data_IF_561844149483
#
_entry.id   IF_561844149483
#
_cell.length_a   1.000
_cell.length_b   1.000
_cell.length_c   1.000
_cell.angle_alpha   90.00
_cell.angle_beta   90.00
_cell.angle_gamma   90.00
#
_symmetry.space_group_name_H-M   'P 1'
#
loop_
_entity.id
_entity.type
_entity.pdbx_description
1 polymer ?
#
# COMPACT_ATOMS: atom_id res chain seq x y z
N UNK A 1 7.42 75.52 20.72
CA UNK A 1 7.55 73.73 20.57
C UNK A 1 6.45 73.08 20.11
N UNK A 2 6.36 72.80 18.92
CA UNK A 2 5.07 72.49 18.57
C UNK A 2 4.99 70.91 19.24
N UNK A 3 3.98 70.24 19.72
CA UNK A 3 4.33 69.14 20.26
C UNK A 3 2.62 68.52 19.26
N UNK A 4 3.14 67.78 18.91
CA UNK A 4 1.97 66.80 17.86
C UNK A 4 1.58 65.66 18.84
N UNK A 5 0.26 65.43 18.98
CA UNK A 5 -0.34 63.96 20.07
C UNK A 5 -0.66 63.48 18.88
N UNK A 6 -0.15 62.30 18.71
CA UNK A 6 -0.79 61.34 17.74
C UNK A 6 -1.77 60.31 18.38
N UNK A 7 -2.92 61.02 18.67
CA UNK A 7 -4.35 60.20 19.18
C UNK A 7 -4.66 59.22 18.08
N UNK A 8 -3.86 58.47 18.13
CA UNK A 8 -4.04 56.61 17.20
C UNK A 8 -5.79 56.49 17.52
N UNK A 9 -6.70 56.65 17.17
CA UNK A 9 -7.85 55.88 17.30
C UNK A 9 -7.57 54.90 16.86
N UNK A 10 -7.74 53.65 17.77
CA UNK A 10 -7.28 51.99 17.68
C UNK A 10 -8.21 51.38 17.06
N UNK A 11 -9.52 52.09 17.23
CA UNK A 11 -10.99 50.98 16.64
C UNK A 11 -10.82 51.19 14.78
N UNK A 12 -10.55 51.56 13.93
CA UNK A 12 -10.41 51.94 12.58
C UNK A 12 -9.33 50.75 12.25
N UNK A 13 -8.28 50.69 13.21
CA UNK A 13 -6.97 49.66 12.84
C UNK A 13 -7.27 48.36 13.82
N UNK A 14 -7.78 47.98 14.43
CA UNK A 14 -8.41 47.20 14.91
C UNK A 14 -9.38 46.14 13.99
N UNK A 15 -10.55 47.00 13.36
CA UNK A 15 -10.72 46.76 12.55
C UNK A 15 -10.61 46.33 11.04
N UNK A 16 -9.37 46.78 10.56
CA UNK A 16 -8.91 46.77 9.35
C UNK A 16 -8.06 45.38 9.47
N UNK A 17 -7.12 45.28 10.90
CA UNK A 17 -6.59 44.20 11.29
C UNK A 17 -7.72 42.74 11.44
N UNK A 18 -8.62 43.05 11.90
CA UNK A 18 -10.13 42.14 11.96
C UNK A 18 -10.40 41.67 10.26
N UNK A 19 -10.10 42.52 9.33
CA UNK A 19 -10.54 42.14 8.02
C UNK A 19 -9.67 41.58 7.58
N UNK A 20 -8.52 42.02 7.39
CA UNK A 20 -7.39 41.44 6.71
C UNK A 20 -7.21 39.95 7.24
N UNK A 21 -7.28 39.57 8.99
CA UNK A 21 -7.27 38.30 9.59
C UNK A 21 -8.37 37.24 8.88
N UNK A 22 -9.63 37.88 8.71
CA UNK A 22 -10.97 37.20 8.01
C UNK A 22 -10.42 36.71 6.91
N UNK A 23 -10.11 37.53 5.97
CA UNK A 23 -9.81 37.59 4.47
C UNK A 23 -8.64 36.38 4.01
N UNK A 24 -7.37 36.22 4.92
CA UNK A 24 -5.98 35.70 5.48
C UNK A 24 -6.22 34.46 6.06
N UNK A 25 -7.12 34.36 7.08
CA UNK A 25 -6.96 32.99 7.46
C UNK A 25 -7.59 31.76 6.40
N UNK A 26 -8.04 31.54 5.78
CA UNK A 26 -8.67 30.60 5.35
C UNK A 26 -7.35 30.32 4.53
N UNK A 27 -6.92 31.08 3.72
CA UNK A 27 -5.64 30.79 3.03
C UNK A 27 -4.60 30.17 3.50
N UNK A 28 -4.23 30.78 4.68
CA UNK A 28 -3.06 30.39 5.73
C UNK A 28 -3.44 29.10 6.34
N UNK A 29 -4.60 28.73 6.79
CA UNK A 29 -4.94 27.49 7.43
C UNK A 29 -4.82 26.05 6.25
N UNK A 30 -5.75 26.78 4.82
CA UNK A 30 -5.29 25.84 3.27
C UNK A 30 -3.85 25.23 3.11
N UNK A 31 -2.84 26.42 3.88
CA UNK A 31 -1.63 26.70 3.09
C UNK A 31 -1.07 25.44 4.36
N UNK A 32 -1.15 25.80 5.51
CA UNK A 32 -0.27 25.17 6.53
C UNK A 32 -0.94 23.71 6.64
N UNK A 33 -1.97 23.13 6.29
CA UNK A 33 -2.81 22.05 6.11
C UNK A 33 -2.09 21.57 5.36
N UNK A 34 -1.64 21.82 4.16
CA UNK A 34 -1.36 21.58 2.64
C UNK A 34 0.30 20.74 2.98
N UNK A 35 1.06 22.02 3.56
CA UNK A 35 2.53 22.00 3.78
C UNK A 35 2.87 20.95 5.19
N UNK A 36 1.51 20.83 6.21
CA UNK A 36 1.38 19.65 7.14
C UNK A 36 1.18 17.85 6.63
N UNK A 37 0.47 17.91 5.62
CA UNK A 37 0.60 16.81 4.61
C UNK A 37 1.84 16.38 3.73
N UNK A 38 2.56 17.48 3.32
CA UNK A 38 3.45 16.85 2.69
C UNK A 38 4.42 16.47 3.50
N UNK A 39 4.56 16.98 4.96
CA UNK A 39 5.71 16.40 5.78
C UNK A 39 5.68 15.34 6.54
N UNK A 40 3.97 15.16 6.20
CA UNK A 40 3.37 13.44 6.83
C UNK A 40 3.94 12.83 6.14
N UNK A 41 3.75 12.79 4.56
CA UNK A 41 3.81 12.25 3.48
C UNK A 41 5.19 11.79 3.17
N UNK A 42 6.51 12.58 3.75
CA UNK A 42 7.64 12.53 3.63
C UNK A 42 8.29 11.85 4.59
N UNK A 43 8.02 12.11 5.76
CA UNK A 43 8.15 11.20 7.30
C UNK A 43 7.57 9.69 7.15
N UNK A 44 6.07 9.92 6.65
CA UNK A 44 5.37 8.27 6.55
C UNK A 44 6.75 7.71 5.55
N UNK A 45 6.72 8.04 4.21
CA UNK A 45 7.93 6.88 3.57
C UNK A 45 9.22 6.22 4.20
N UNK A 46 9.55 7.25 5.17
CA UNK A 46 10.83 6.61 5.84
C UNK A 46 10.54 5.80 6.90
N UNK A 47 9.75 5.68 7.34
CA UNK A 47 9.06 5.07 8.48
C UNK A 47 8.96 3.64 7.60
N UNK A 48 8.18 3.62 6.56
CA UNK A 48 8.09 2.69 5.61
C UNK A 48 9.10 1.83 4.81
N UNK A 49 9.95 2.91 5.10
CA UNK A 49 11.32 1.91 4.56
C UNK A 49 11.83 1.05 6.06
N UNK A 50 11.65 1.92 7.28
CA UNK A 50 12.51 0.60 8.07
C UNK A 50 11.69 -0.03 8.91
N UNK A 51 10.19 -0.13 8.57
CA UNK A 51 9.29 -1.37 9.00
C UNK A 51 8.81 -2.35 7.89
N UNK A 52 8.78 -2.04 6.71
CA UNK A 52 8.17 -2.53 6.38
C UNK A 52 9.15 -3.69 5.28
N UNK A 53 9.53 -4.90 5.37
CA UNK A 53 10.12 -5.97 4.49
C UNK A 53 9.91 -5.86 3.25
N UNK A 54 11.49 -5.05 2.67
CA UNK A 54 11.31 -5.10 1.58
C UNK A 54 10.48 -4.63 0.22
N UNK A 55 10.32 -2.96 1.04
CA UNK A 55 8.85 -2.53 0.22
C UNK A 55 9.24 -2.44 -1.36
N UNK A 56 8.28 -2.62 -1.83
CA UNK A 56 8.22 -2.45 -3.63
C UNK A 56 8.48 -1.00 -3.87
N UNK A 57 8.93 -0.47 -4.53
CA UNK A 57 9.11 0.83 -5.19
C UNK A 57 7.19 1.57 -5.70
N UNK A 58 6.44 0.96 -6.16
CA UNK A 58 4.98 0.89 -6.17
C UNK A 58 4.31 1.00 -4.70
N UNK A 59 4.70 0.31 -3.47
CA UNK A 59 4.13 -0.07 -2.36
C UNK A 59 4.81 2.15 -1.79
N UNK A 60 6.11 2.39 -1.79
CA UNK A 60 6.52 3.62 -1.53
C UNK A 60 5.75 4.81 -2.02
N UNK A 61 5.85 4.52 -3.16
CA UNK A 61 5.06 5.69 -4.49
C UNK A 61 3.29 5.95 -4.45
N UNK A 62 3.05 5.04 -3.37
CA UNK A 62 1.42 4.27 -2.97
C UNK A 62 0.49 6.10 -2.09
N UNK A 63 1.86 6.59 -1.18
CA UNK A 63 1.15 7.44 -0.62
C UNK A 63 1.28 8.61 -1.23
N UNK A 64 -0.17 9.09 -1.16
CA UNK A 64 -0.73 10.30 -1.96
C UNK A 64 -1.00 11.71 -0.87
N UNK A 65 -0.78 12.57 -1.35
CA UNK A 65 -1.76 13.88 -0.42
C UNK A 65 -2.52 14.64 -1.19
N UNK A 66 -3.92 14.42 -0.86
CA UNK A 66 -4.42 15.84 -1.60
C UNK A 66 -4.62 16.99 -0.62
N UNK A 67 -3.99 18.54 -1.94
CA UNK A 67 -4.27 19.53 -1.53
C UNK A 67 -5.45 19.79 -0.45
N UNK A 68 -5.17 20.66 0.73
CA UNK A 68 -5.97 21.89 1.07
C UNK A 68 -6.75 22.57 0.46
N UNK A 69 -7.59 23.51 -0.05
CA UNK A 69 -8.17 24.26 -0.54
C UNK A 69 -8.91 24.72 0.73
N UNK A 70 -9.63 26.15 0.25
CA UNK A 70 -10.63 27.50 1.42
C UNK A 70 -11.75 26.16 1.72
N UNK A 71 -12.02 25.32 0.78
CA UNK A 71 -13.55 24.48 1.39
C UNK A 71 -13.14 22.75 1.51
N UNK A 72 -12.06 22.64 1.55
CA UNK A 72 -11.60 20.94 1.69
C UNK A 72 -9.93 20.77 2.52
N UNK A 73 -10.17 19.85 3.50
CA UNK A 73 -9.28 19.72 4.32
C UNK A 73 -7.63 18.93 3.75
N UNK A 74 -6.42 19.14 3.76
CA UNK A 74 -5.78 18.28 3.19
C UNK A 74 -6.02 16.65 3.85
N UNK A 75 -5.64 15.61 2.89
CA UNK A 75 -5.97 14.30 2.86
C UNK A 75 -4.44 13.37 2.54
N UNK A 76 -4.00 12.81 3.25
CA UNK A 76 -2.83 11.86 3.37
C UNK A 76 -3.15 10.38 2.89
N UNK A 77 -2.97 9.69 2.44
CA UNK A 77 -4.28 8.05 1.90
C UNK A 77 -2.99 7.42 1.00
N UNK A 78 -3.35 6.13 1.20
CA UNK A 78 -3.19 5.14 0.35
C UNK A 78 -3.75 5.22 -0.72
N UNK A 79 -3.22 5.04 -2.44
CA UNK A 79 -3.78 4.62 -3.32
C UNK A 79 -5.19 3.25 -3.19
N UNK A 80 -6.29 4.01 -3.38
CA UNK A 80 -7.76 3.43 -3.46
C UNK A 80 -7.99 2.65 -4.86
N UNK A 81 -7.24 3.06 -5.90
CA UNK A 81 -7.32 2.40 -7.23
C UNK A 81 -6.23 2.62 -7.81
N UNK A 82 -6.02 1.46 -9.00
CA UNK A 82 -4.96 1.08 -9.77
C UNK A 82 -5.74 0.65 -11.33
N UNK A 83 -5.12 1.11 -12.49
CA UNK A 83 -4.96 0.67 -13.74
C UNK A 83 -5.17 -1.05 -13.49
N UNK A 84 -4.45 -1.86 -13.04
CA UNK A 84 -4.45 -3.08 -12.90
C UNK A 84 -3.84 -3.40 -11.62
N UNK A 85 -4.13 -4.41 -11.01
CA UNK A 85 -3.72 -5.37 -9.58
C UNK A 85 -4.29 -4.70 -8.60
N UNK A 86 -4.06 -5.22 -6.94
CA UNK A 86 -4.60 -4.69 -6.23
C UNK A 86 -4.14 -3.81 -5.39
N UNK A 87 -5.42 -2.76 -5.23
CA UNK A 87 -4.66 -1.18 -4.60
C UNK A 87 -4.16 -1.24 -2.88
N UNK A 88 -3.71 -0.09 -2.83
CA UNK A 88 -2.63 -0.13 -1.96
C UNK A 88 -2.75 -0.38 -0.09
N UNK A 89 -4.42 0.71 -0.07
CA UNK A 89 -5.09 0.78 0.73
C UNK A 89 -5.81 -0.65 1.42
N UNK A 90 -6.05 -1.35 0.41
CA UNK A 90 -6.52 -2.91 0.70
C UNK A 90 -5.24 -4.20 0.67
N UNK A 91 -4.01 -4.14 0.46
CA UNK A 91 -3.11 -4.88 0.83
C UNK A 91 -2.32 -4.12 2.22
N UNK A 92 -2.16 -2.37 2.22
CA UNK A 92 -1.57 -2.31 3.38
C UNK A 92 -2.29 -2.10 4.54
N UNK A 93 -3.89 -3.03 4.31
CA UNK A 93 -4.80 -2.45 5.37
C UNK A 93 -3.65 -2.95 6.75
N UNK A 94 -3.51 -4.51 6.47
CA UNK A 94 -2.90 -5.58 8.11
C UNK A 94 -1.89 -4.87 8.40
N UNK A 95 -1.07 -4.33 7.37
CA UNK A 95 -0.08 -3.84 7.82
C UNK A 95 -0.29 -2.28 9.17
N UNK A 96 -1.24 -1.89 8.66
CA UNK A 96 -1.14 -0.50 9.14
C UNK A 96 -2.86 -1.05 10.41
N UNK A 97 -3.72 -1.66 10.39
CA UNK A 97 -4.19 -1.89 11.74
C UNK A 97 -4.11 -2.90 12.32
N UNK A 98 -3.57 -4.03 11.86
CA UNK A 98 -3.20 -5.46 12.51
C UNK A 98 -4.36 -6.31 11.57
N UNK A 99 -4.30 -7.61 12.18
CA UNK A 99 -5.38 -8.37 12.82
C UNK A 99 -5.35 -9.37 11.29
N UNK A 100 -6.23 -10.17 11.05
CA UNK A 100 -6.38 -11.59 10.28
C UNK A 100 -6.05 -10.89 8.85
N UNK A 101 -5.42 -11.59 8.16
CA UNK A 101 -5.13 -11.38 6.51
C UNK A 101 -6.20 -12.55 5.87
N UNK A 102 -6.91 -11.82 5.02
CA UNK A 102 -7.75 -12.25 4.36
C UNK A 102 -6.97 -13.53 2.64
N UNK A 103 -7.83 -14.39 2.57
CA UNK A 103 -6.89 -15.41 1.27
C UNK A 103 -6.96 -14.16 -0.30
N UNK A 104 -5.73 -14.08 -0.67
CA UNK A 104 -5.13 -13.62 -1.71
C UNK A 104 -6.14 -14.44 -2.89
N UNK A 105 -5.79 -13.85 -3.83
CA UNK A 105 -6.58 -14.46 -5.27
C UNK A 105 -6.24 -15.42 -5.71
N UNK A 106 -4.84 -15.79 -5.27
CA UNK A 106 -4.10 -16.88 -5.72
C UNK A 106 -4.66 -18.28 -4.66
N UNK A 107 -4.91 -17.75 -3.30
CA UNK A 107 -5.39 -19.01 -2.88
C UNK A 107 -6.85 -19.58 -2.75
N UNK A 108 -7.55 -18.24 -2.80
CA UNK A 108 -9.08 -18.38 -3.19
C UNK A 108 -9.44 -19.50 -4.57
N UNK A 109 -8.25 -19.50 -5.96
CA UNK A 109 -8.40 -20.28 -6.60
C UNK A 109 -8.29 -21.73 -6.14
N UNK A 110 -7.18 -21.66 -5.63
CA UNK A 110 -6.68 -23.10 -4.87
C UNK A 110 -8.11 -23.76 -4.10
N UNK A 111 -8.69 -22.91 -3.22
CA UNK A 111 -9.28 -23.56 -2.03
C UNK A 111 -10.67 -23.60 -2.76
N UNK A 112 -10.91 -23.06 -4.17
CA UNK A 112 -12.07 -23.44 -4.74
C UNK A 112 -11.61 -24.56 -5.57
N UNK A 113 -10.67 -24.41 -6.16
CA UNK A 113 -10.69 -26.03 -6.60
C UNK A 113 -10.15 -27.33 -5.75
N UNK A 114 -10.35 -27.16 -4.78
CA UNK A 114 -10.52 -28.36 -3.42
C UNK A 114 -8.58 -28.89 -3.18
N UNK A 115 -7.92 -27.78 -3.64
CA UNK A 115 -6.32 -28.03 -3.96
C UNK A 115 -5.80 -27.59 -2.35
N UNK A 116 -5.84 -26.49 -1.68
CA UNK A 116 -6.39 -25.90 -0.42
C UNK A 116 -7.19 -25.96 0.41
N UNK A 117 -7.30 -26.08 1.43
CA UNK A 117 -8.18 -26.10 2.46
C UNK A 117 -8.79 -24.57 2.34
N UNK A 118 -9.60 -24.24 3.08
CA UNK A 118 -10.08 -22.84 3.81
C UNK A 118 -9.40 -22.53 4.83
N UNK A 119 -9.10 -22.84 5.75
CA UNK A 119 -8.29 -22.49 6.88
C UNK A 119 -6.70 -22.41 6.32
N UNK A 120 -6.31 -22.68 5.44
CA UNK A 120 -4.78 -22.89 5.04
C UNK A 120 -4.28 -21.85 4.10
N UNK A 121 -3.17 -21.57 4.01
CA UNK A 121 -2.25 -19.88 3.84
C UNK A 121 -1.10 -20.67 2.66
N UNK A 122 -1.14 -19.91 1.43
CA UNK A 122 -0.15 -20.76 0.85
C UNK A 122 1.42 -19.27 0.97
N UNK A 123 2.14 -20.11 1.10
CA UNK A 123 3.68 -19.57 1.83
C UNK A 123 4.65 -19.94 0.61
N UNK A 124 5.08 -19.03 0.09
CA UNK A 124 6.00 -18.92 -0.83
C UNK A 124 7.41 -19.77 -0.16
N UNK A 125 8.32 -20.30 -1.30
CA UNK A 125 9.42 -20.59 -0.78
C UNK A 125 10.46 -19.55 -1.57
N UNK A 126 11.70 -19.81 -0.55
CA UNK A 126 13.00 -18.57 -1.27
C UNK A 126 12.79 -18.63 -2.81
N UNK A 127 13.25 -19.93 -3.28
CA UNK A 127 13.34 -20.26 -4.45
C UNK A 127 12.29 -19.70 -5.47
N UNK A 128 11.42 -19.18 -5.36
CA UNK A 128 10.20 -18.22 -6.10
C UNK A 128 10.21 -16.85 -5.74
N UNK A 129 10.69 -16.40 -4.83
CA UNK A 129 10.56 -15.31 -4.49
C UNK A 129 11.69 -14.57 -5.20
N UNK A 130 11.09 -12.64 -5.74
CA UNK A 130 12.22 -12.06 -5.88
C UNK A 130 12.74 -11.44 -5.21
N UNK A 131 13.55 -10.09 -5.43
CA UNK A 131 14.51 -9.88 -3.78
C UNK A 131 13.09 -9.00 -3.18
N UNK A 132 12.16 -8.77 -3.85
CA UNK A 132 11.10 -8.04 -2.53
C UNK A 132 10.00 -9.02 -1.87
N UNK A 133 10.70 -10.35 -2.08
CA UNK A 133 10.16 -11.59 -1.66
C UNK A 133 8.65 -11.82 -1.98
N UNK A 134 8.53 -11.55 -3.30
CA UNK A 134 6.96 -11.49 -3.78
C UNK A 134 7.13 -13.08 -4.80
N UNK A 135 6.56 -13.51 -5.31
CA UNK A 135 6.43 -14.40 -6.31
C UNK A 135 5.92 -13.69 -7.66
N UNK A 136 6.29 -13.88 -8.54
CA UNK A 136 5.78 -13.16 -9.96
C UNK A 136 4.46 -13.62 -10.26
N UNK A 137 3.85 -12.38 -10.88
CA UNK A 137 2.55 -12.72 -11.54
C UNK A 137 2.32 -13.90 -12.24
N UNK A 138 3.55 -13.75 -13.47
CA UNK A 138 3.47 -14.90 -14.51
C UNK A 138 3.46 -16.49 -14.25
N UNK A 139 4.24 -16.31 -12.91
CA UNK A 139 4.86 -17.76 -12.13
C UNK A 139 3.52 -18.39 -11.41
N UNK A 140 2.70 -17.28 -11.07
CA UNK A 140 1.72 -17.08 -10.28
C UNK A 140 0.11 -18.22 -11.20
N UNK A 141 0.44 -17.44 -12.15
CA UNK A 141 -0.58 -17.69 -13.79
C UNK A 141 -0.04 -19.35 -14.42
N UNK A 142 1.42 -19.96 -14.27
CA UNK A 142 1.65 -20.96 -14.74
C UNK A 142 1.33 -21.65 -13.61
N UNK A 143 1.25 -21.81 -12.36
CA UNK A 143 1.52 -22.53 -11.35
C UNK A 143 -0.07 -23.24 -11.37
N UNK A 144 -1.33 -21.94 -11.81
CA UNK A 144 -2.86 -22.43 -11.27
C UNK A 144 -3.25 -22.74 -12.48
N UNK A 145 -2.61 -22.38 -13.77
CA UNK A 145 -3.08 -22.77 -15.13
C UNK A 145 -2.74 -24.60 -15.05
N UNK A 146 -1.29 -24.98 -14.64
CA UNK A 146 -1.03 -26.42 -14.56
C UNK A 146 -1.88 -27.25 -13.58
N UNK A 147 -2.30 -26.19 -12.79
CA UNK A 147 -3.11 -27.21 -11.08
C UNK A 147 -4.72 -27.45 -11.83
N UNK A 148 -5.01 -26.13 -12.96
CA UNK A 148 -6.63 -26.54 -13.48
C UNK A 148 -7.38 -25.28 -12.09
N UNK A 149 -6.25 -24.56 -11.80
CA UNK A 149 -7.30 -23.09 -11.16
C UNK A 149 -6.99 -22.00 -11.26
N UNK A 150 -7.10 -21.81 -12.69
CA UNK A 150 -6.64 -20.53 -12.92
C UNK A 150 -8.12 -20.06 -13.75
N UNK A 151 -9.38 -20.89 -13.56
CA UNK A 151 -10.37 -20.27 -14.84
C UNK A 151 -11.61 -20.26 -13.44
N UNK A 152 -11.58 -19.12 -12.58
CA UNK A 152 -11.99 -19.10 -11.62
C UNK A 152 -13.58 -17.82 -11.86
N UNK A 153 -13.69 -17.91 -13.23
CA UNK A 153 -15.23 -16.74 -14.10
C UNK A 153 -15.18 -17.68 -15.54
N UNK A 154 -16.63 -17.45 -15.78
CA UNK A 154 -17.26 -18.09 -16.88
C UNK A 154 -16.36 -17.27 -18.07
N UNK A 155 -16.34 -17.94 -18.59
CA UNK A 155 -15.77 -17.67 -20.26
C UNK A 155 -13.91 -17.27 -20.15
N UNK A 156 -13.30 -17.24 -19.24
CA UNK A 156 -11.80 -16.98 -18.85
C UNK A 156 -11.13 -18.64 -19.23
N UNK A 157 -10.05 -18.65 -20.56
CA UNK A 157 -10.12 -20.24 -20.69
C UNK A 157 -8.13 -19.87 -20.23
N UNK A 158 -7.59 -20.98 -19.42
CA UNK A 158 -6.49 -20.32 -19.01
C UNK A 158 -5.72 -21.66 -18.02
N UNK A 159 -6.57 -22.20 -18.09
CA UNK A 159 -6.27 -24.26 -17.37
C UNK A 159 -5.40 -24.56 -18.91
N UNK A 160 -4.23 -25.09 -18.45
CA UNK A 160 -3.67 -26.18 -18.96
C UNK A 160 -4.39 -27.35 -19.79
N UNK A 161 -3.90 -27.64 -21.28
CA UNK A 161 -4.79 -28.60 -21.70
C UNK A 161 -4.06 -29.59 -22.56
N UNK A 162 -4.90 -30.30 -23.10
CA UNK A 162 -4.27 -31.22 -24.07
C UNK A 162 -3.93 -30.83 -25.84
N UNK A 163 -3.77 -29.38 -25.74
CA UNK A 163 -3.30 -28.70 -26.98
C UNK A 163 -2.01 -29.12 -27.05
N UNK A 164 -1.40 -29.12 -28.20
CA UNK A 164 0.29 -29.33 -28.72
C UNK A 164 0.49 -27.57 -28.21
N UNK A 165 -0.20 -26.58 -28.11
CA UNK A 165 0.39 -25.31 -27.54
C UNK A 165 0.37 -25.48 -26.34
N UNK A 166 -0.48 -26.31 -25.60
CA UNK A 166 -0.10 -26.18 -23.50
C UNK A 166 0.61 -27.27 -23.14
N UNK A 167 0.95 -28.56 -23.97
CA UNK A 167 1.98 -29.69 -23.66
C UNK A 167 2.71 -28.61 -23.66
N UNK A 168 3.57 -28.04 -24.87
CA UNK A 168 4.25 -27.47 -25.52
C UNK A 168 5.18 -26.43 -23.78
N UNK A 169 4.10 -25.89 -23.50
CA UNK A 169 4.38 -24.69 -22.50
C UNK A 169 4.34 -25.48 -21.18
N UNK A 170 4.13 -27.24 -21.10
CA UNK A 170 4.43 -27.85 -19.97
C UNK A 170 3.67 -27.51 -18.38
N UNK A 171 2.82 -26.44 -18.35
CA UNK A 171 2.70 -26.31 -16.85
C UNK A 171 1.39 -27.30 -16.37
N UNK A 172 0.70 -28.34 -16.67
CA UNK A 172 0.29 -29.22 -16.10
C UNK A 172 0.96 -30.72 -15.93
N UNK A 173 2.66 -30.72 -16.90
CA UNK A 173 3.70 -31.17 -16.26
C UNK A 173 4.51 -30.69 -14.72
N UNK A 174 4.25 -29.72 -15.15
CA UNK A 174 5.50 -28.65 -14.07
C UNK A 174 5.29 -28.52 -13.28
N UNK A 175 4.07 -28.33 -12.96
CA UNK A 175 3.30 -27.92 -11.37
C UNK A 175 2.20 -29.13 -10.92
N UNK A 176 2.33 -29.39 -9.43
CA UNK A 176 1.24 -30.00 -9.35
C UNK A 176 1.36 -30.14 -7.59
N UNK A 177 0.05 -30.02 -7.00
CA UNK A 177 0.12 -30.42 -5.54
C UNK A 177 -0.19 -31.54 -4.97
N UNK A 178 0.03 -31.54 -3.68
CA UNK A 178 0.30 -32.79 -3.28
C UNK A 178 1.04 -32.73 -1.46
N UNK A 179 1.31 -33.56 -0.63
CA UNK A 179 2.09 -34.09 0.21
C UNK A 179 3.36 -34.37 0.12
N UNK A 180 4.87 -33.85 0.40
CA UNK A 180 5.65 -34.46 0.38
C UNK A 180 6.55 -34.58 1.66
N UNK A 181 6.62 -35.46 2.55
CA UNK A 181 7.57 -35.62 3.81
C UNK A 181 6.42 -35.14 4.46
N UNK A 182 5.42 -34.94 4.88
CA UNK A 182 4.28 -34.34 5.55
C UNK A 182 4.12 -32.82 5.70
N UNK A 183 4.64 -32.79 4.59
CA UNK A 183 4.53 -31.04 3.81
C UNK A 183 3.63 -31.09 2.85
N UNK A 184 2.48 -30.07 3.18
CA UNK A 184 1.44 -30.02 2.15
C UNK A 184 1.80 -29.17 1.40
N UNK A 185 1.71 -28.99 0.01
CA UNK A 185 2.16 -27.63 -0.92
C UNK A 185 2.17 -28.09 -2.65
N UNK A 186 2.29 -27.09 -3.15
CA UNK A 186 2.06 -26.93 -4.45
C UNK A 186 4.25 -27.14 -4.60
N UNK A 187 4.11 -28.08 -5.52
CA UNK A 187 5.55 -28.37 -5.83
C UNK A 187 5.72 -28.59 -7.40
N UNK A 188 7.07 -28.19 -7.69
CA UNK A 188 7.52 -27.75 -8.70
C UNK A 188 8.44 -29.51 -9.25
N UNK A 189 7.87 -29.88 -10.83
CA UNK A 189 8.58 -30.85 -11.24
C UNK A 189 10.27 -30.19 -11.84
N UNK A 190 11.52 -30.36 -11.75
CA UNK A 190 12.57 -30.02 -12.95
C UNK A 190 12.78 -31.00 -13.14
N UNK A 191 12.87 -31.33 -14.47
CA UNK A 191 13.60 -32.84 -15.61
C UNK A 191 15.18 -32.17 -15.36
N UNK A 192 15.46 -33.40 -14.72
CA UNK A 192 17.11 -33.56 -14.89
C UNK A 192 17.07 -35.05 -16.08
N UNK A 193 18.55 -34.56 -16.73
CA UNK A 193 18.99 -35.55 -17.51
C UNK A 193 18.55 -37.10 -16.75
N UNK A 194 18.32 -37.34 -15.68
CA UNK A 194 18.03 -38.81 -15.52
C UNK A 194 17.26 -38.82 -14.34
N UNK A 195 15.79 -38.21 -14.59
CA UNK A 195 14.71 -37.90 -13.77
C UNK A 195 14.16 -36.89 -13.47
N UNK A 196 13.32 -36.65 -12.70
CA UNK A 196 12.58 -35.51 -12.22
C UNK A 196 13.27 -35.05 -10.80
N UNK A 197 13.80 -34.00 -10.50
CA UNK A 197 13.98 -33.53 -9.06
C UNK A 197 12.56 -32.89 -8.77
N UNK A 198 11.93 -32.83 -7.65
CA UNK A 198 11.14 -32.33 -6.90
C UNK A 198 11.63 -30.97 -5.94
N UNK A 199 10.89 -30.24 -6.09
CA UNK A 199 11.22 -28.82 -5.05
C UNK A 199 9.93 -28.22 -4.78
N UNK A 200 9.52 -27.26 -3.49
CA UNK A 200 8.40 -27.04 -3.01
C UNK A 200 8.52 -25.39 -3.74
N UNK A 201 7.70 -25.15 -4.28
CA UNK A 201 6.84 -23.65 -4.51
C UNK A 201 5.77 -22.67 -3.40
N UNK A 202 4.87 -23.49 -2.77
CA UNK A 202 4.37 -22.94 -2.02
C UNK A 202 3.67 -23.97 -0.37
N UNK A 203 4.12 -23.70 0.42
CA UNK A 203 4.05 -24.63 1.44
C UNK A 203 2.29 -24.03 2.03
N UNK A 204 1.79 -24.82 2.20
CA UNK A 204 0.74 -24.61 3.13
C UNK A 204 0.30 -24.93 4.52
N UNK A 205 0.10 -23.35 5.38
CA UNK A 205 0.54 -23.56 6.61
C UNK A 205 -1.13 -23.37 7.38
N UNK A 206 -1.19 -24.33 8.20
CA UNK A 206 -2.51 -24.24 8.80
C UNK A 206 -3.21 -23.12 9.95
N UNK A 207 -1.98 -22.43 9.70
CA UNK A 207 -2.10 -20.92 11.13
C UNK A 207 -2.16 -19.48 10.11
N UNK A 208 -3.20 -18.94 10.05
CA UNK A 208 -3.15 -17.86 9.82
C UNK A 208 -2.08 -16.42 10.00
N UNK A 209 -1.56 -16.12 9.40
CA UNK A 209 -0.37 -15.05 9.76
C UNK A 209 -1.04 -13.82 10.70
N UNK A 210 -1.24 -14.12 11.89
CA UNK A 210 -1.69 -13.23 13.03
C UNK A 210 -0.96 -11.57 12.85
N UNK A 211 -1.56 -10.87 12.01
CA UNK A 211 -0.16 -9.61 11.72
C UNK A 211 -0.77 -8.54 12.98
N UNK A 212 0.60 -8.65 13.85
CA UNK A 212 0.44 -7.08 14.63
C UNK A 212 0.44 -5.89 13.78
N UNK A 213 0.12 -5.00 14.36
CA UNK A 213 0.45 -3.27 13.43
C UNK A 213 1.93 -3.36 13.23
N UNK A 214 2.26 -3.54 12.10
CA UNK A 214 3.61 -3.44 11.46
C UNK A 214 4.06 -1.81 11.70
N UNK A 215 3.20 -1.00 11.04
CA UNK A 215 3.19 0.53 10.07
C UNK A 215 2.27 1.17 11.29
N UNK A 216 2.08 1.97 12.22
CA UNK A 216 1.12 2.77 12.84
C UNK A 216 0.98 4.29 11.87
N UNK A 217 0.49 3.94 11.15
CA UNK A 217 0.28 5.30 9.67
C UNK A 217 -0.13 6.65 11.26
N UNK A 218 -1.48 5.86 11.82
CA UNK A 218 -2.00 7.71 11.86
C UNK A 218 -1.42 7.93 13.00
N UNK A 219 -0.59 7.22 13.86
CA UNK A 219 0.42 8.23 14.77
C UNK A 219 0.91 9.08 14.92
N UNK A 220 2.04 8.00 13.55
CA UNK A 220 3.51 8.37 12.95
C UNK A 220 2.35 9.98 12.19
N UNK A 221 1.92 9.93 11.38
CA UNK A 221 0.96 11.13 10.82
C UNK A 221 0.54 12.05 12.15
N UNK A 222 0.13 11.99 13.32
CA UNK A 222 -0.17 12.50 14.24
C UNK A 222 0.63 13.24 15.16
N UNK A 223 2.18 12.22 15.20
CA UNK A 223 2.87 12.75 15.85
C UNK A 223 4.16 13.88 14.99
N UNK A 224 4.31 13.71 13.61
CA UNK A 224 4.49 15.03 12.51
C UNK A 224 3.29 16.06 12.86
N UNK A 225 2.09 16.12 12.51
CA UNK A 225 1.62 17.05 12.33
C UNK A 225 1.79 18.58 13.87
N UNK A 226 1.43 17.44 15.09
CA UNK A 226 1.89 18.00 16.52
C UNK A 226 3.11 18.55 16.49
N UNK A 227 4.41 17.89 16.21
CA UNK A 227 5.51 18.42 16.02
C UNK A 227 5.79 19.62 15.62
N UNK A 228 5.21 19.90 14.23
CA UNK A 228 5.43 20.96 12.75
C UNK A 228 4.33 22.18 12.94
N UNK A 229 3.26 21.99 13.53
CA UNK A 229 1.91 23.10 13.60
C UNK A 229 2.24 24.31 13.72
N UNK A 230 3.10 24.61 14.53
CA UNK A 230 3.33 26.24 14.78
C UNK A 230 4.58 26.52 14.08
N UNK A 231 5.58 25.84 13.69
CA UNK A 231 6.24 26.53 12.45
C UNK A 231 5.63 26.56 11.26
N UNK A 232 4.80 25.94 10.48
CA UNK A 232 4.50 25.70 9.45
C UNK A 232 3.36 26.51 9.48
N UNK A 233 2.63 26.98 10.22
CA UNK A 233 1.29 28.24 10.20
C UNK A 233 1.68 29.36 10.41
N UNK A 234 3.56 29.52 11.10
CA UNK A 234 4.25 30.78 10.98
C UNK A 234 4.43 30.95 9.90
N UNK A 235 4.81 29.94 9.11
CA UNK A 235 5.63 30.18 8.15
C UNK A 235 4.30 30.46 6.65
N UNK A 236 3.20 30.51 6.84
CA UNK A 236 2.36 30.57 5.93
C UNK A 236 1.54 31.51 6.40
N UNK A 237 1.56 32.19 7.80
CA UNK A 237 1.29 33.48 7.70
C UNK A 237 1.74 34.69 7.75
N UNK A 238 3.31 34.27 7.53
CA UNK A 238 4.50 35.44 6.93
C UNK A 238 3.82 35.38 5.14
N UNK A 239 4.17 33.86 4.75
CA UNK A 239 3.70 34.50 3.14
C UNK A 239 2.60 35.27 2.95
N UNK A 240 1.28 34.74 3.73
CA UNK A 240 0.09 34.94 3.42
C UNK A 240 0.31 36.85 3.42
N UNK A 241 1.08 37.45 4.45
CA UNK A 241 1.23 38.73 4.56
C UNK A 241 2.18 39.66 3.61
N UNK A 242 3.12 38.51 2.61
CA UNK A 242 3.76 38.97 2.35
C UNK A 242 3.10 38.86 0.52
N UNK A 243 2.31 38.16 0.54
CA UNK A 243 1.43 38.40 -0.89
C UNK A 243 0.56 39.43 -1.02
N UNK A 244 0.23 40.20 0.16
CA UNK A 244 -0.91 41.02 0.24
C UNK A 244 -0.66 42.44 -0.25
N UNK A 245 0.40 42.44 -1.55
CA UNK A 245 1.00 43.70 -1.30
C UNK A 245 -0.03 44.07 -3.45
#
# INVERSE_FOLDING_TARGET
MFKIDLGLDSAPVTAGMLELEKKHLPFVAALTATRLAQRVKKGTITVMRKRLDRPTPTTLNSLFVKMATKQRAAEVYFKDSWASGVPADTYLQQAVSGGMRPHKRFEKSLIARGIMRSGQYAVPTTAFMNQYGNVSRGTMLKILSGLGAAESARGYQANASGSVRSRRKGNAHRFFSGEIDGTQGVWERKSMGMGDAVRPVFIFADSAPRYRTIFPFFKIAENIVKANREEEFAAAWAQALGSAR
#
